data_IF_756197562144
#
_entry.id   IF_756197562144
#
_cell.length_a   1.000
_cell.length_b   1.000
_cell.length_c   1.000
_cell.angle_alpha   90.00
_cell.angle_beta   90.00
_cell.angle_gamma   90.00
#
_symmetry.space_group_name_H-M   'P 1'
#
loop_
_entity.id
_entity.type
_entity.pdbx_description
1 polymer ?
#
# COMPACT_ATOMS: atom_id res chain seq x y z
N UNK A 1 41.08 46.88 -11.54
CA UNK A 1 40.73 45.25 -11.00
C UNK A 1 39.39 45.08 -11.37
N UNK A 2 38.56 44.44 -12.21
CA UNK A 2 37.18 43.98 -12.44
C UNK A 2 37.58 42.73 -12.31
N UNK A 3 36.48 42.35 -11.25
CA UNK A 3 36.35 40.84 -11.15
C UNK A 3 34.36 40.43 -11.88
N UNK A 4 34.81 39.63 -12.47
CA UNK A 4 33.46 38.75 -12.77
C UNK A 4 32.58 37.97 -11.65
N UNK A 5 31.86 38.33 -11.71
CA UNK A 5 30.31 37.68 -10.77
C UNK A 5 30.07 36.37 -11.72
N UNK A 6 30.57 34.91 -11.72
CA UNK A 6 29.84 33.60 -11.90
C UNK A 6 29.04 33.63 -10.99
N UNK A 7 27.74 33.28 -12.04
CA UNK A 7 26.29 32.90 -11.51
C UNK A 7 26.23 31.58 -11.59
N UNK A 8 26.85 31.33 -10.49
CA UNK A 8 26.91 29.09 -10.65
C UNK A 8 24.80 28.94 -10.35
N UNK A 9 24.65 28.64 -11.43
CA UNK A 9 23.36 27.87 -11.90
C UNK A 9 23.64 26.15 -11.20
N UNK A 10 22.57 26.53 -9.94
CA UNK A 10 22.59 25.08 -9.11
C UNK A 10 21.69 24.35 -9.60
N UNK A 11 21.96 23.25 -10.35
CA UNK A 11 20.44 22.36 -10.98
C UNK A 11 20.32 21.54 -9.52
N UNK A 12 19.03 21.84 -9.06
CA UNK A 12 18.84 20.98 -7.92
C UNK A 12 18.58 19.64 -8.84
N UNK A 13 19.02 18.20 -8.71
CA UNK A 13 18.66 17.12 -8.98
C UNK A 13 17.53 16.80 -8.16
N UNK A 14 16.53 16.61 -8.38
CA UNK A 14 15.07 15.90 -8.13
C UNK A 14 14.99 15.02 -8.23
N UNK A 15 15.83 14.13 -6.89
CA UNK A 15 15.85 13.03 -6.49
C UNK A 15 14.72 12.27 -6.47
N UNK A 16 14.04 11.61 -7.78
CA UNK A 16 12.59 11.03 -7.68
C UNK A 16 12.43 9.93 -6.40
N UNK A 17 12.21 10.34 -5.13
CA UNK A 17 12.18 9.09 -4.28
C UNK A 17 11.34 8.11 -5.27
N UNK A 18 11.93 7.26 -5.73
CA UNK A 18 11.16 5.26 -6.01
C UNK A 18 10.68 4.87 -4.99
N UNK A 19 9.20 4.57 -4.85
CA UNK A 19 9.01 3.80 -3.58
C UNK A 19 9.06 2.67 -4.19
N UNK A 20 9.74 1.81 -2.99
CA UNK A 20 10.29 0.59 -2.47
C UNK A 20 8.93 -0.46 -2.89
N UNK A 21 7.82 -0.14 -2.48
CA UNK A 21 6.60 -0.71 -2.58
C UNK A 21 5.56 -0.18 -3.04
N UNK A 22 4.32 -1.15 -3.59
CA UNK A 22 3.20 -0.32 -3.92
C UNK A 22 2.14 -1.27 -3.91
N UNK A 23 0.79 -0.87 -3.12
CA UNK A 23 -0.03 -1.89 -3.09
C UNK A 23 -1.11 -1.25 -3.81
N UNK A 24 -2.35 -1.71 -4.15
CA UNK A 24 -3.39 -1.21 -4.33
C UNK A 24 -4.85 -2.09 -3.71
N UNK A 25 -5.28 -1.15 -2.84
CA UNK A 25 -6.23 -2.35 -1.67
C UNK A 25 -7.79 -2.25 -2.03
N UNK A 26 -8.65 -3.01 -2.13
CA UNK A 26 -9.96 -2.83 -2.70
C UNK A 26 -10.96 -3.34 -1.10
N UNK A 27 -12.23 -2.71 -1.46
CA UNK A 27 -13.19 -2.55 -0.27
C UNK A 27 -14.08 -3.74 -0.74
N UNK A 28 -14.58 -4.34 -2.04
CA UNK A 28 -15.32 -5.29 -2.27
C UNK A 28 -15.33 -6.20 -3.25
N UNK A 29 -14.39 -6.15 -4.01
CA UNK A 29 -14.02 -7.57 -5.19
C UNK A 29 -12.56 -8.08 -4.65
N UNK A 30 -13.02 -9.74 -4.34
CA UNK A 30 -11.98 -11.06 -4.15
C UNK A 30 -10.94 -10.92 -5.09
N UNK A 31 -11.01 -10.52 -6.51
CA UNK A 31 -9.97 -11.05 -7.39
C UNK A 31 -9.11 -9.60 -8.06
N UNK A 32 -9.34 -8.28 -7.22
CA UNK A 32 -8.56 -7.34 -7.59
C UNK A 32 -9.43 -6.60 -9.03
N UNK A 33 -10.49 -7.25 -9.22
CA UNK A 33 -10.95 -6.61 -10.64
C UNK A 33 -11.91 -5.69 -10.72
N UNK A 34 -11.61 -4.55 -10.79
CA UNK A 34 -12.30 -2.78 -10.04
C UNK A 34 -13.79 -3.20 -10.95
N UNK A 35 -14.54 -2.97 -9.91
CA UNK A 35 -16.34 -2.39 -10.45
C UNK A 35 -16.68 -0.90 -9.92
N UNK A 36 -17.85 -0.51 -11.21
CA UNK A 36 -18.26 0.65 -10.74
C UNK A 36 -18.59 0.97 -9.26
N UNK A 37 -18.26 0.03 -8.19
CA UNK A 37 -19.28 0.30 -6.67
C UNK A 37 -17.31 0.16 -6.11
N UNK A 38 -16.75 -0.05 -6.85
CA UNK A 38 -15.27 -0.49 -5.62
C UNK A 38 -14.68 1.06 -5.66
N UNK A 39 -13.95 0.45 -4.20
CA UNK A 39 -13.75 1.96 -3.54
C UNK A 39 -11.94 1.01 -3.33
N UNK A 40 -10.91 2.59 -3.42
CA UNK A 40 -9.63 1.34 -3.62
C UNK A 40 -8.67 2.36 -3.15
N UNK A 41 -7.31 1.85 -2.07
CA UNK A 41 -6.85 2.87 -1.91
C UNK A 41 -5.06 2.40 -2.28
N UNK A 42 -4.22 3.31 -3.21
CA UNK A 42 -2.99 3.23 -3.29
C UNK A 42 -2.15 3.95 -2.64
N UNK A 43 -1.79 2.74 -2.15
CA UNK A 43 -0.70 2.83 -0.82
C UNK A 43 0.58 2.78 -1.56
N UNK A 44 2.00 3.64 -1.61
CA UNK A 44 3.08 3.72 -1.86
C UNK A 44 4.23 4.14 -0.76
N UNK A 45 5.30 3.52 -0.69
CA UNK A 45 6.19 4.14 0.69
C UNK A 45 7.66 2.97 0.08
N UNK A 46 7.91 2.98 1.08
CA UNK A 46 9.86 2.54 1.21
C UNK A 46 9.36 1.54 2.60
N UNK A 47 10.72 0.54 2.85
CA UNK A 47 10.58 -0.61 3.45
C UNK A 47 10.33 0.65 5.37
N UNK A 48 9.34 -0.29 5.81
CA UNK A 48 8.70 -0.29 7.67
C UNK A 48 8.40 -1.78 8.37
N UNK A 49 8.58 -1.09 9.26
CA UNK A 49 7.92 -2.36 10.35
C UNK A 49 6.86 -3.05 9.94
N UNK A 50 5.77 -2.24 10.34
CA UNK A 50 4.59 -2.73 9.86
C UNK A 50 3.47 -1.69 9.78
N UNK A 51 2.60 -1.30 8.82
CA UNK A 51 1.21 -0.61 8.51
C UNK A 51 0.02 -0.99 8.89
N UNK A 52 -0.62 -0.48 9.80
CA UNK A 52 -1.76 -0.61 10.29
C UNK A 52 -3.12 0.13 9.73
N UNK A 53 -4.02 -0.28 9.11
CA UNK A 53 -5.25 0.38 8.24
C UNK A 53 -5.69 1.29 9.71
N UNK A 54 -6.12 2.27 9.71
CA UNK A 54 -6.83 2.85 10.64
C UNK A 54 -5.92 4.03 11.64
N UNK A 55 -4.47 3.51 11.40
CA UNK A 55 -3.46 4.11 12.33
C UNK A 55 -2.43 5.61 11.64
N UNK A 56 -2.16 5.91 11.65
CA UNK A 56 -1.08 7.33 10.78
C UNK A 56 0.03 6.36 10.22
N UNK A 57 0.29 6.44 8.97
CA UNK A 57 1.52 5.35 8.30
C UNK A 57 2.54 6.49 7.81
N UNK A 58 3.33 7.47 8.90
CA UNK A 58 3.95 8.45 8.09
C UNK A 58 5.10 7.64 7.10
N UNK A 59 5.32 8.54 5.68
CA UNK A 59 5.98 8.08 4.81
C UNK A 59 5.55 7.17 3.67
N UNK A 60 4.30 6.73 3.63
CA UNK A 60 3.71 6.44 2.87
C UNK A 60 2.37 7.20 2.43
N UNK A 61 2.57 7.33 0.82
CA UNK A 61 1.97 8.01 -0.03
C UNK A 61 0.54 7.05 -0.18
N UNK A 62 -0.36 8.40 -0.26
CA UNK A 62 -1.84 7.48 -0.31
C UNK A 62 -2.78 8.17 -1.16
N UNK A 63 -3.36 7.39 -2.27
CA UNK A 63 -4.75 8.28 -3.33
C UNK A 63 -5.79 6.88 -3.05
N UNK A 64 -6.86 7.33 -3.09
CA UNK A 64 -8.14 6.56 -2.35
C UNK A 64 -9.28 7.47 -3.62
N UNK A 65 -9.67 6.31 -3.79
CA UNK A 65 -10.67 6.35 -4.72
C UNK A 65 -12.01 5.75 -5.09
N UNK A 66 -13.13 6.27 -5.53
CA UNK A 66 -14.47 5.47 -4.78
C UNK A 66 -15.06 5.84 -6.76
N UNK A 67 -15.87 4.84 -6.78
CA UNK A 67 -16.73 4.52 -7.94
C UNK A 67 -15.63 4.14 -9.14
N UNK A 68 -15.28 3.07 -8.57
CA UNK A 68 -14.38 2.21 -10.03
C UNK A 68 -13.01 3.11 -10.03
N UNK A 69 -12.84 4.66 -9.91
CA UNK A 69 -12.01 5.17 -10.04
C UNK A 69 -11.99 6.53 -10.64
N UNK A 70 -13.56 6.95 -10.46
CA UNK A 70 -13.83 8.00 -10.84
C UNK A 70 -13.57 9.21 -9.84
N UNK A 71 -13.53 8.95 -9.13
CA UNK A 71 -13.54 10.39 -7.93
C UNK A 71 -12.43 10.00 -6.78
N UNK A 72 -11.44 10.82 -6.67
CA UNK A 72 -10.59 10.97 -5.39
C UNK A 72 -10.97 11.67 -4.35
N UNK A 73 -10.93 10.59 -3.19
CA UNK A 73 -11.80 11.61 -2.34
C UNK A 73 -10.43 12.24 -0.73
N UNK A 74 -9.14 11.67 -1.44
CA UNK A 74 -8.05 11.44 -0.72
C UNK A 74 -8.36 10.62 0.49
N UNK A 75 -7.00 10.44 1.08
CA UNK A 75 -6.94 9.72 2.55
C UNK A 75 -7.30 9.95 3.89
N UNK A 76 -8.41 9.64 4.20
CA UNK A 76 -9.68 10.12 5.43
C UNK A 76 -10.29 9.12 5.61
N UNK A 77 -10.00 8.73 7.31
CA UNK A 77 -10.45 7.66 7.81
C UNK A 77 -10.34 6.41 7.79
N UNK A 78 -11.28 5.65 8.11
CA UNK A 78 -10.93 3.71 8.10
C UNK A 78 -11.09 3.00 6.79
N UNK A 79 -10.57 2.45 6.22
CA UNK A 79 -10.45 1.82 4.61
C UNK A 79 -10.25 0.22 5.39
N UNK A 80 -11.54 -0.12 4.84
CA UNK A 80 -12.05 -2.01 4.87
C UNK A 80 -11.35 -2.68 3.38
N UNK A 81 -10.17 -3.10 3.51
CA UNK A 81 -9.61 -3.97 2.42
C UNK A 81 -10.04 -5.05 2.63
N UNK A 82 -10.76 -6.09 1.22
CA UNK A 82 -11.07 -6.95 1.55
C UNK A 82 -10.02 -8.00 0.34
N UNK A 83 -9.42 -7.38 -0.26
CA UNK A 83 -8.35 -7.40 -0.99
C UNK A 83 -7.70 -6.22 -1.46
N UNK A 84 -5.78 -6.97 -2.07
CA UNK A 84 -4.97 -5.90 -2.40
C UNK A 84 -4.30 -6.63 -3.52
N UNK A 85 -3.70 -5.96 -4.25
CA UNK A 85 -3.28 -6.61 -5.29
C UNK A 85 -1.38 -5.40 -4.97
N UNK A 86 -0.59 -6.77 -5.43
CA UNK A 86 0.97 -6.04 -5.39
C UNK A 86 1.14 -5.47 -6.69
N UNK A 87 1.92 -4.25 -6.32
CA UNK A 87 2.09 -3.94 -8.05
C UNK A 87 3.93 -4.09 -7.82
N UNK A 88 4.65 -3.79 -9.25
CA UNK A 88 6.09 -4.02 -9.44
C UNK A 88 6.58 -3.52 -7.63
N UNK A 89 8.09 -4.52 -7.50
CA UNK A 89 8.91 -4.16 -6.36
C UNK A 89 8.09 -4.58 -4.76
N UNK A 90 6.91 -4.95 -5.01
CA UNK A 90 6.41 -5.59 -3.52
C UNK A 90 6.58 -6.92 -3.21
N UNK A 91 7.15 -6.80 -2.30
CA UNK A 91 7.37 -8.44 -1.25
C UNK A 91 6.68 -7.86 0.19
N UNK A 92 5.52 -8.43 -0.03
CA UNK A 92 4.60 -7.60 1.15
C UNK A 92 3.91 -8.80 2.33
N UNK A 93 4.19 -8.98 3.37
CA UNK A 93 3.02 -9.86 4.23
C UNK A 93 1.92 -9.15 4.48
N UNK A 94 0.91 -9.84 4.36
CA UNK A 94 -0.57 -8.99 4.95
C UNK A 94 -1.14 -10.18 6.26
N UNK A 95 -1.79 -9.54 6.79
CA UNK A 95 -2.38 -10.03 8.06
C UNK A 95 -3.72 -9.55 8.77
N UNK A 96 -4.53 -10.21 9.02
CA UNK A 96 -5.76 -10.28 9.47
C UNK A 96 -5.89 -9.25 11.15
N UNK A 97 -4.69 -9.55 11.75
CA UNK A 97 -4.94 -8.68 13.27
C UNK A 97 -3.66 -7.62 12.53
N UNK A 98 -4.66 -6.29 13.32
CA UNK A 98 -3.41 -5.06 13.49
C UNK A 98 -1.88 -5.22 14.14
N UNK A 99 -1.17 -4.40 13.40
CA UNK A 99 0.43 -4.18 14.57
C UNK A 99 1.45 -5.57 13.79
N UNK A 100 0.62 -6.09 12.47
CA UNK A 100 1.60 -7.48 11.88
C UNK A 100 1.89 -8.76 13.05
N UNK A 101 0.70 -8.87 13.57
CA UNK A 101 0.58 -10.35 14.45
C UNK A 101 0.36 -11.09 13.84
N UNK A 102 0.55 -12.48 14.97
CA UNK A 102 0.38 -13.55 14.15
C UNK A 102 1.02 -14.07 12.58
N UNK A 103 0.47 -15.15 12.61
CA UNK A 103 0.25 -15.64 10.78
C UNK A 103 0.28 -14.88 9.85
N UNK A 104 0.72 -13.78 9.30
CA UNK A 104 0.27 -13.53 7.77
C UNK A 104 0.99 -14.17 6.38
N UNK A 105 0.50 -13.50 5.39
CA UNK A 105 0.46 -14.34 3.70
C UNK A 105 1.21 -13.59 3.33
N UNK A 106 2.47 -14.71 2.58
CA UNK A 106 3.49 -13.55 1.81
C UNK A 106 2.75 -13.90 0.37
N UNK A 107 2.92 -12.18 -0.46
CA UNK A 107 2.74 -12.03 -1.80
C UNK A 107 3.77 -11.35 -2.53
N UNK A 108 4.51 -11.98 -3.79
CA UNK A 108 4.83 -11.23 -4.86
C UNK A 108 4.41 -10.28 -5.30
N UNK A 109 5.08 -9.66 -6.21
CA UNK A 109 4.42 -8.79 -7.58
C UNK A 109 3.71 -9.45 -8.20
N UNK A 110 2.62 -9.15 -8.84
CA UNK A 110 1.57 -9.01 -9.79
C UNK A 110 0.74 -9.79 -9.21
N UNK A 111 0.25 -10.62 -7.89
CA UNK A 111 -0.47 -10.92 -7.28
C UNK A 111 -1.54 -10.50 -6.45
N UNK A 112 -3.01 -11.26 -6.74
CA UNK A 112 -4.18 -10.96 -5.92
C UNK A 112 -4.48 -11.54 -4.33
N UNK A 113 -4.53 -11.60 -3.72
CA UNK A 113 -4.49 -11.44 -2.31
C UNK A 113 -6.14 -11.39 -1.93
N UNK A 114 -6.94 -12.27 -1.34
CA UNK A 114 -7.96 -11.93 -0.67
C UNK A 114 -8.05 -12.31 0.61
N UNK A 115 -9.30 -11.70 1.78
CA UNK A 115 -9.14 -11.90 2.87
C UNK A 115 -9.40 -13.53 3.34
N UNK A 116 -10.29 -14.40 2.10
CA UNK A 116 -10.39 -15.91 2.10
C UNK A 116 -9.30 -16.41 2.12
N UNK A 117 -7.93 -15.93 1.67
CA UNK A 117 -6.76 -16.62 1.53
C UNK A 117 -6.27 -16.41 2.91
N UNK A 118 -6.37 -15.24 3.80
CA UNK A 118 -5.73 -14.92 4.89
C UNK A 118 -6.10 -16.44 5.66
N UNK A 119 -7.56 -17.02 5.68
CA UNK A 119 -8.17 -17.74 6.27
C UNK A 119 -7.48 -18.89 6.11
N UNK A 120 -7.53 -19.60 4.62
CA UNK A 120 -6.96 -20.79 4.62
C UNK A 120 -5.03 -20.69 5.00
N UNK A 121 -4.59 -20.18 5.36
CA UNK A 121 -3.11 -19.86 5.36
C UNK A 121 -2.99 -20.14 7.23
N UNK A 122 -4.56 -19.53 7.93
CA UNK A 122 -4.44 -19.26 9.55
C UNK A 122 -6.27 -19.56 9.85
N UNK A 123 -6.07 -21.27 10.36
CA UNK A 123 -7.17 -21.21 10.31
C UNK A 123 -7.84 -20.70 11.64
N UNK A 124 -6.98 -20.27 12.77
CA UNK A 124 -7.43 -19.83 14.11
C UNK A 124 -7.48 -17.96 13.93
N UNK A 125 -7.60 -17.49 12.68
CA UNK A 125 -8.15 -16.57 12.61
C UNK A 125 -9.94 -16.04 12.49
N UNK A 126 -10.25 -14.99 13.62
CA UNK A 126 -11.52 -14.59 14.13
C UNK A 126 -11.56 -13.33 13.28
N UNK A 127 -10.53 -13.22 12.92
CA UNK A 127 -11.15 -11.64 12.47
C UNK A 127 -10.61 -11.34 10.87
N UNK A 128 -11.06 -12.25 10.15
CA UNK A 128 -10.78 -11.87 8.36
C UNK A 128 -11.63 -11.27 7.51
N UNK A 129 -12.33 -10.25 8.46
CA UNK A 129 -13.46 -9.69 7.10
C UNK A 129 -12.69 -8.89 6.54
N UNK A 130 -11.51 -7.79 6.95
CA UNK A 130 -10.75 -7.23 6.20
C UNK A 130 -8.90 -7.54 6.53
N UNK A 131 -8.13 -6.87 5.88
CA UNK A 131 -6.87 -6.87 5.86
C UNK A 131 -6.46 -6.11 6.50
N UNK A 132 -6.18 -6.17 7.99
CA UNK A 132 -6.09 -5.20 8.95
C UNK A 132 -4.45 -4.57 9.55
N UNK A 133 -3.36 -5.26 8.69
CA UNK A 133 -2.15 -4.66 9.01
C UNK A 133 -1.10 -5.79 7.39
N UNK A 134 0.08 -4.71 7.24
CA UNK A 134 1.06 -5.35 6.19
C UNK A 134 2.07 -4.86 6.34
N UNK A 135 3.24 -5.62 6.08
CA UNK A 135 4.31 -5.13 6.27
C UNK A 135 4.81 -5.49 4.38
N UNK A 136 6.07 -4.79 4.48
CA UNK A 136 6.83 -4.85 2.51
C UNK A 136 8.08 -4.67 3.27
N UNK A 137 8.97 -5.95 2.53
CA UNK A 137 10.44 -6.11 2.77
C UNK A 137 10.88 -5.02 1.30
N UNK A 138 12.38 -4.49 0.98
CA UNK A 138 12.83 -4.45 0.14
C UNK A 138 13.52 -5.73 -0.53
N UNK A 139 13.29 -5.63 -1.71
CA UNK A 139 13.55 -6.59 -2.21
C UNK A 139 15.10 -5.92 -2.69
N UNK A 140 16.50 -6.43 -2.05
CA UNK A 140 18.00 -5.81 -2.08
C UNK A 140 17.95 -5.85 -3.64
#
# INVERSE_FOLDING_TARGET
>A
MKFPIANSLAILAAVSKVSAWGLTFYNNVDNCDVNDETEYQILEGNQGDCYTFGSSMPGVSCGHYIRGGVENKGCSGMFKATSVWTKENSNCKFYAYTNCRDYGTQRENGECLNTRELLVFNPDVDSWEYIASFRCQNTE
#
